data_IF_946462725218
#
_entry.id   IF_946462725218
#
_cell.length_a   1.000
_cell.length_b   1.000
_cell.length_c   1.000
_cell.angle_alpha   90.00
_cell.angle_beta   90.00
_cell.angle_gamma   90.00
#
_symmetry.space_group_name_H-M   'P 1'
#
loop_
_entity.id
_entity.type
_entity.pdbx_description
1 polymer ?
#
# COMPACT_ATOMS: atom_id res chain seq x y z
N UNK A 1 18.52 9.73 9.89
CA UNK A 1 18.14 9.43 9.02
C UNK A 1 17.96 8.57 7.69
N UNK A 2 17.30 7.51 7.61
CA UNK A 2 17.46 6.73 6.56
C UNK A 2 16.24 6.46 5.40
N UNK A 3 17.37 7.37 4.23
CA UNK A 3 16.61 7.16 2.79
C UNK A 3 16.17 6.39 2.05
N UNK A 4 15.26 5.56 2.32
CA UNK A 4 14.74 4.57 1.66
C UNK A 4 13.11 4.91 0.90
N UNK A 5 13.45 3.86 -0.68
CA UNK A 5 12.72 4.34 -1.70
C UNK A 5 12.46 2.92 -2.33
N UNK A 6 10.67 3.12 -2.90
CA UNK A 6 10.56 1.78 -3.64
C UNK A 6 10.32 2.81 -5.26
N UNK A 7 10.25 2.07 -6.13
CA UNK A 7 10.02 2.38 -7.67
C UNK A 7 9.19 1.18 -8.33
N UNK A 8 8.75 2.00 -9.25
CA UNK A 8 8.53 0.58 -10.00
C UNK A 8 9.53 0.50 -10.93
N UNK A 9 10.16 -0.50 -11.82
CA UNK A 9 11.05 -0.58 -12.36
C UNK A 9 11.29 0.09 -13.87
N UNK A 10 12.19 0.81 -14.34
CA UNK A 10 11.86 1.05 -15.08
C UNK A 10 11.96 2.95 -15.25
N UNK A 11 11.03 3.03 -14.04
CA UNK A 11 10.79 4.28 -13.70
C UNK A 11 11.29 5.08 -12.40
N UNK A 12 12.86 6.09 -12.85
CA UNK A 12 12.76 6.53 -12.01
C UNK A 12 12.79 7.80 -11.79
N UNK A 13 11.94 8.65 -12.42
CA UNK A 13 11.65 9.68 -11.95
C UNK A 13 10.57 9.96 -10.82
N UNK A 14 10.34 8.97 -10.15
CA UNK A 14 9.39 8.45 -9.14
C UNK A 14 9.49 7.48 -8.31
N UNK A 15 9.07 8.00 -7.17
CA UNK A 15 9.69 6.93 -5.75
C UNK A 15 8.82 7.35 -4.72
N UNK A 16 8.59 6.42 -3.96
CA UNK A 16 7.56 6.61 -2.98
C UNK A 16 8.76 6.05 -1.61
N UNK A 17 8.74 7.09 -0.36
CA UNK A 17 9.49 7.06 0.54
C UNK A 17 9.27 6.84 1.75
N UNK A 18 10.14 5.47 2.08
CA UNK A 18 9.55 4.79 3.26
C UNK A 18 10.21 5.46 4.55
N UNK A 19 9.44 5.55 5.53
CA UNK A 19 9.65 6.44 6.74
C UNK A 19 9.15 6.03 7.78
N UNK A 20 9.83 6.06 8.81
CA UNK A 20 9.82 5.39 10.14
C UNK A 20 9.26 6.67 10.86
N UNK A 21 8.46 6.48 11.59
CA UNK A 21 7.79 7.76 12.33
C UNK A 21 9.19 8.32 13.88
N UNK A 22 9.72 9.27 13.33
CA UNK A 22 11.20 9.94 14.37
C UNK A 22 11.47 11.09 14.23
N UNK A 23 12.56 11.34 14.19
CA UNK A 23 13.41 12.64 14.13
C UNK A 23 14.10 12.17 12.81
N UNK A 24 14.57 12.97 12.13
CA UNK A 24 14.73 14.50 12.74
C UNK A 24 13.13 15.09 12.17
N UNK A 25 12.28 14.40 11.19
CA UNK A 25 11.54 15.02 10.65
C UNK A 25 10.07 15.02 12.08
N UNK A 26 9.92 14.89 13.03
CA UNK A 26 9.38 14.47 13.71
C UNK A 26 9.70 14.62 15.22
N UNK A 27 9.50 14.96 16.33
CA UNK A 27 9.60 15.11 17.97
C UNK A 27 9.41 13.47 18.00
N UNK A 28 9.93 13.27 19.54
CA UNK A 28 9.05 11.50 19.81
C UNK A 28 7.89 12.02 20.41
N UNK A 29 7.58 12.68 21.01
CA UNK A 29 6.13 12.66 21.40
C UNK A 29 5.19 12.35 19.96
N UNK A 30 5.27 12.87 19.32
CA UNK A 30 4.45 12.81 17.68
C UNK A 30 4.61 11.68 16.95
N UNK A 31 6.19 11.22 17.33
CA UNK A 31 6.37 9.81 16.75
C UNK A 31 5.49 8.73 17.36
N UNK A 32 5.54 8.49 18.08
CA UNK A 32 4.69 7.82 19.47
C UNK A 32 3.49 7.61 19.20
N UNK A 33 2.67 8.96 19.04
CA UNK A 33 1.30 8.91 18.68
C UNK A 33 1.32 8.51 17.09
N UNK A 34 2.09 9.19 16.34
CA UNK A 34 2.02 8.57 14.77
C UNK A 34 1.54 6.83 14.71
N UNK A 35 2.35 6.55 15.36
CA UNK A 35 3.51 4.88 15.45
C UNK A 35 2.00 4.43 16.07
N UNK A 36 1.44 4.73 17.31
CA UNK A 36 0.20 3.78 17.45
C UNK A 36 -0.62 4.25 16.46
N UNK A 37 -1.04 5.32 15.74
CA UNK A 37 -2.32 5.64 14.69
C UNK A 37 -1.88 4.60 13.93
N UNK A 38 -0.83 4.18 12.96
CA UNK A 38 -0.26 3.75 11.85
C UNK A 38 -0.47 2.25 12.31
N UNK A 39 -0.17 1.76 13.57
CA UNK A 39 -0.39 0.16 13.34
C UNK A 39 -1.48 -0.18 14.11
N UNK A 40 -2.43 0.57 13.78
CA UNK A 40 -3.98 0.22 14.12
C UNK A 40 -4.63 0.65 12.96
N UNK A 41 -4.19 0.82 11.65
CA UNK A 41 -4.07 1.06 10.43
C UNK A 41 -5.37 2.37 10.13
N UNK A 42 -5.68 3.34 11.63
CA UNK A 42 -6.29 4.25 11.53
C UNK A 42 -5.98 5.46 10.76
N UNK A 43 -4.48 5.70 10.49
CA UNK A 43 -4.08 6.96 9.89
C UNK A 43 -2.51 6.54 9.19
N UNK A 44 -2.60 4.96 8.83
CA UNK A 44 -1.51 4.79 7.47
C UNK A 44 -1.50 4.90 6.47
N UNK A 45 -0.90 5.36 5.69
CA UNK A 45 -0.44 5.40 4.29
C UNK A 45 -1.68 4.52 3.23
N UNK A 46 -2.44 5.16 2.13
CA UNK A 46 -3.34 4.74 1.45
C UNK A 46 -2.34 4.56 0.12
N UNK A 47 -2.33 3.22 -0.68
CA UNK A 47 -1.48 3.55 -1.74
C UNK A 47 -2.90 2.63 -2.65
N UNK A 48 -2.95 2.80 -4.08
CA UNK A 48 -3.87 2.38 -5.23
C UNK A 48 -3.09 2.12 -6.66
N UNK A 49 -2.43 1.06 -6.57
CA UNK A 49 -1.89 0.33 -7.72
C UNK A 49 -3.17 -0.02 -9.33
N UNK A 50 -2.46 0.73 -9.88
CA UNK A 50 -3.21 0.27 -10.92
C UNK A 50 -3.03 -1.36 -11.58
N UNK A 51 -3.66 -2.24 -11.75
CA UNK A 51 -3.09 -3.62 -12.52
C UNK A 51 -4.02 -3.68 -13.80
N UNK A 52 -3.43 -4.70 -15.20
CA UNK A 52 -4.60 -5.08 -16.04
C UNK A 52 -5.00 -6.28 -15.42
N UNK A 53 -4.81 -7.14 -14.58
CA UNK A 53 -4.98 -7.94 -14.29
C UNK A 53 -5.10 -8.42 -12.63
N UNK A 54 -6.27 -7.69 -12.20
CA UNK A 54 -6.83 -8.01 -10.59
C UNK A 54 -6.79 -9.17 -10.00
N UNK A 55 -7.12 -9.88 -10.76
CA UNK A 55 -6.83 -11.51 -10.26
C UNK A 55 -6.04 -12.16 -10.09
N UNK A 56 -5.03 -11.73 -11.25
CA UNK A 56 -3.78 -12.39 -11.23
C UNK A 56 -2.58 -11.81 -10.86
N UNK A 57 -2.71 -10.62 -10.17
CA UNK A 57 -1.87 -10.21 -9.50
C UNK A 57 -2.14 -11.05 -8.05
N UNK A 58 -3.40 -10.91 -7.77
CA UNK A 58 -3.84 -11.63 -6.21
C UNK A 58 -3.38 -12.74 -6.08
N UNK A 59 -3.55 -13.53 -7.16
CA UNK A 59 -2.70 -15.25 -7.14
C UNK A 59 -1.54 -14.71 -6.93
N UNK A 60 -0.46 -14.37 -8.34
CA UNK A 60 0.51 -13.93 -8.04
C UNK A 60 1.37 -14.20 -6.35
N UNK A 61 0.80 -12.36 -5.97
CA UNK A 61 1.02 -12.28 -4.63
C UNK A 61 0.64 -13.10 -3.38
N UNK A 62 -0.22 -13.69 -3.54
CA UNK A 62 -0.70 -14.92 -2.35
C UNK A 62 0.31 -15.95 -2.79
N UNK A 63 0.95 -16.30 -3.77
CA UNK A 63 1.66 -17.55 -4.03
C UNK A 63 3.34 -17.05 -3.90
N UNK A 64 3.05 -15.68 -3.38
CA UNK A 64 4.55 -15.50 -2.98
C UNK A 64 4.24 -15.03 -0.84
N UNK A 65 3.14 -15.41 -0.56
CA UNK A 65 3.04 -15.36 1.00
C UNK A 65 2.48 -14.07 1.70
N UNK A 66 2.04 -13.33 0.67
CA UNK A 66 0.69 -11.92 0.76
C UNK A 66 -0.03 -12.04 1.72
N UNK A 67 -0.38 -11.75 2.42
CA UNK A 67 -2.32 -11.62 3.25
C UNK A 67 -2.73 -10.85 2.68
N UNK A 68 -4.26 -11.39 2.32
CA UNK A 68 -5.06 -9.54 1.56
C UNK A 68 -6.20 -10.17 2.54
N UNK A 69 -6.69 -9.33 2.85
CA UNK A 69 -7.74 -8.73 4.20
C UNK A 69 -8.91 -8.64 2.73
N UNK A 70 -8.71 -8.70 1.85
CA UNK A 70 -9.80 -8.90 1.08
C UNK A 70 -9.71 -9.20 -0.36
N UNK A 71 -10.52 -10.30 -1.24
CA UNK A 71 -9.96 -11.06 -1.96
C UNK A 71 -10.32 -10.08 -3.50
N UNK A 72 -10.32 -10.18 -4.57
CA UNK A 72 -10.92 -9.67 -5.65
C UNK A 72 -12.18 -9.54 -5.89
N UNK A 73 -13.00 -8.31 -6.03
CA UNK A 73 -14.44 -8.16 -5.72
C UNK A 73 -14.47 -7.23 -6.82
N UNK A 74 -15.66 -7.46 -7.60
CA UNK A 74 -16.04 -7.12 -9.10
C UNK A 74 -17.11 -5.91 -8.35
N UNK A 75 -16.65 -4.27 -8.63
CA UNK A 75 -17.43 -2.90 -8.40
C UNK A 75 -17.78 -2.39 -9.47
N UNK A 76 -18.52 -1.42 -9.15
CA UNK A 76 -19.08 -0.96 -10.31
C UNK A 76 -18.30 0.44 -10.88
N UNK A 77 -16.84 -0.11 -10.73
CA UNK A 77 -15.62 0.81 -11.20
C UNK A 77 -14.94 -0.45 -11.45
N UNK A 78 -14.62 -1.77 -11.40
CA UNK A 78 -13.75 -2.43 -11.73
C UNK A 78 -14.02 -3.70 -10.94
N UNK A 79 -12.34 -4.32 -10.61
CA UNK A 79 -12.12 -5.29 -9.53
C UNK A 79 -11.18 -4.74 -9.12
N UNK A 80 -11.31 -5.00 -7.58
CA UNK A 80 -10.22 -4.82 -6.79
C UNK A 80 -10.02 -5.36 -5.48
N UNK A 81 -9.06 -5.73 -5.26
CA UNK A 81 -8.53 -6.36 -3.91
C UNK A 81 -7.63 -5.30 -3.17
N UNK A 82 -7.58 -5.96 -1.93
CA UNK A 82 -6.73 -4.92 -0.45
C UNK A 82 -6.17 -5.89 0.08
N UNK A 83 -5.11 -5.10 0.77
CA UNK A 83 -4.06 -5.68 2.08
C UNK A 83 -3.70 -4.53 2.62
N UNK A 84 -3.71 -4.99 3.84
CA UNK A 84 -2.33 -3.97 4.74
C UNK A 84 -1.24 -4.86 4.98
N UNK A 85 -0.45 -4.08 4.93
CA UNK A 85 1.27 -4.12 5.04
C UNK A 85 1.38 -4.62 6.66
N UNK A 86 2.80 -5.32 7.04
CA UNK A 86 3.10 -5.61 8.51
C UNK A 86 2.89 -4.44 9.55
N UNK A 87 2.75 -3.10 8.48
CA UNK A 87 2.79 -1.87 9.42
C UNK A 87 1.76 -1.13 9.50
N UNK A 88 0.72 -1.61 8.76
CA UNK A 88 -0.56 -0.87 9.08
C UNK A 88 -1.09 0.13 7.90
N UNK A 89 -0.47 -0.34 6.73
CA UNK A 89 -0.41 0.87 5.52
C UNK A 89 -1.35 -0.02 4.18
N UNK A 90 -2.41 0.68 4.10
CA UNK A 90 -3.68 -0.23 3.27
C UNK A 90 -3.08 0.23 1.44
N UNK A 91 -3.38 -1.17 1.02
CA UNK A 91 -2.50 -1.49 -0.40
C UNK A 91 -3.52 -1.89 -0.83
N UNK A 92 -4.33 -1.17 -2.03
CA UNK A 92 -5.11 -1.59 -3.05
C UNK A 92 -4.90 -1.83 -4.61
N UNK A 93 -5.16 -3.05 -4.68
CA UNK A 93 -5.07 -3.33 -6.78
C UNK A 93 -6.21 -2.94 -7.09
N UNK A 94 -6.34 -2.07 -8.26
CA UNK A 94 -7.76 -1.89 -9.03
C UNK A 94 -7.05 -2.41 -10.36
N UNK A 95 -8.45 -2.70 -11.26
CA UNK A 95 -8.48 -2.50 -12.14
C UNK A 95 -9.61 -2.53 -12.84
N UNK A 96 -9.65 -1.40 -13.39
CA UNK A 96 -10.78 -0.58 -14.53
C UNK A 96 -11.58 -1.41 -15.37
N UNK A 97 -12.89 -1.47 -15.23
CA UNK A 97 -13.34 -1.78 -16.34
C UNK A 97 -13.09 -0.96 -17.44
N UNK A 98 -13.39 -1.90 -18.92
CA UNK A 98 -13.07 -0.81 -20.63
C UNK A 98 -14.04 0.15 -20.59
N UNK A 99 -14.97 0.35 -19.61
CA UNK A 99 -15.77 1.69 -20.06
C UNK A 99 -15.64 2.80 -19.04
N UNK A 100 -14.27 2.55 -17.97
CA UNK A 100 -14.14 3.86 -17.38
C UNK A 100 -13.07 4.67 -17.41
#
# INVERSE_FOLDING_TARGET
>A
MRWLTVSVPGDEARSILLEIPGQPSMDDKTAEEVRGLVTKGRAGGHLFFMTDDCRGTYEALRARGVEFGEEPTERPYGIDCGLRDPFGNHIRFSQATAQA
#
